data_IF_328339017951
#
_entry.id   IF_328339017951
#
_cell.length_a   1.000
_cell.length_b   1.000
_cell.length_c   1.000
_cell.angle_alpha   90.00
_cell.angle_beta   90.00
_cell.angle_gamma   90.00
#
_symmetry.space_group_name_H-M   'P 1'
#
loop_
_entity.id
_entity.type
_entity.pdbx_description
1 polymer ?
#
# COMPACT_ATOMS: atom_id res chain seq x y z
N UNK A 1 14.75 -31.94 18.36
CA UNK A 1 14.47 -30.50 18.33
C UNK A 1 14.22 -30.25 20.12
N UNK A 2 15.06 -28.97 20.39
CA UNK A 2 15.00 -28.54 21.92
C UNK A 2 13.37 -27.53 21.77
N UNK A 3 13.07 -28.16 22.61
CA UNK A 3 11.52 -27.46 22.97
C UNK A 3 12.40 -25.77 23.78
N UNK A 4 12.27 -24.69 23.42
CA UNK A 4 12.23 -23.37 23.50
C UNK A 4 11.09 -22.74 24.43
N UNK A 5 11.70 -22.77 26.11
CA UNK A 5 10.51 -22.62 27.45
C UNK A 5 10.77 -21.13 27.40
N UNK A 6 9.55 -20.26 26.61
CA UNK A 6 9.80 -19.02 27.28
C UNK A 6 9.12 -18.83 28.34
N UNK A 7 9.86 -18.41 29.37
CA UNK A 7 10.07 -18.47 30.99
C UNK A 7 9.44 -17.37 31.32
N UNK A 8 9.13 -16.08 31.05
CA UNK A 8 8.81 -15.53 31.49
C UNK A 8 8.19 -14.14 30.24
N UNK A 9 6.88 -13.52 30.03
CA UNK A 9 6.24 -12.68 29.46
C UNK A 9 6.42 -11.29 30.02
N UNK A 10 7.87 -10.55 29.87
CA UNK A 10 8.12 -9.08 30.59
C UNK A 10 7.09 -8.29 29.73
N UNK A 11 6.15 -7.52 30.03
CA UNK A 11 5.29 -6.12 29.87
C UNK A 11 5.89 -5.35 29.85
N UNK A 12 6.42 -4.47 28.81
CA UNK A 12 6.82 -3.10 28.54
C UNK A 12 6.79 -2.25 28.94
N UNK A 13 7.28 -0.90 29.97
CA UNK A 13 7.08 -0.10 30.30
C UNK A 13 6.06 0.84 29.81
N UNK A 14 5.21 1.52 29.97
CA UNK A 14 4.22 2.22 29.67
C UNK A 14 3.68 3.59 30.38
N UNK A 15 4.36 4.63 29.81
CA UNK A 15 4.04 6.19 30.30
C UNK A 15 3.36 6.59 29.37
N UNK A 16 1.92 7.27 30.34
CA UNK A 16 1.12 7.80 29.93
C UNK A 16 1.72 9.30 29.26
N UNK A 17 1.57 9.84 28.15
CA UNK A 17 1.64 11.19 28.02
C UNK A 17 -0.13 12.47 26.76
N UNK A 18 0.13 13.21 27.59
CA UNK A 18 -0.71 13.94 26.62
C UNK A 18 -0.02 15.20 25.05
N UNK A 19 1.27 14.37 25.29
CA UNK A 19 2.38 15.78 24.44
C UNK A 19 1.96 14.75 22.66
N UNK A 20 1.32 13.50 22.66
CA UNK A 20 1.68 13.13 21.01
C UNK A 20 -0.06 12.43 21.19
N UNK A 21 -0.53 13.10 20.27
CA UNK A 21 -1.79 12.25 19.59
C UNK A 21 -1.95 12.30 18.50
N UNK A 22 -2.76 11.31 17.57
CA UNK A 22 -3.14 10.97 16.54
C UNK A 22 -4.48 11.50 15.94
N UNK A 23 -4.67 12.44 15.23
CA UNK A 23 -5.94 13.05 14.55
C UNK A 23 -6.41 12.86 13.00
N UNK A 24 -7.62 12.23 13.53
CA UNK A 24 -8.32 11.45 12.21
C UNK A 24 -8.34 12.24 10.60
N UNK A 25 -7.74 12.23 9.66
CA UNK A 25 -7.50 13.35 8.71
C UNK A 25 -8.85 13.33 8.32
N UNK A 26 -9.63 12.03 7.76
CA UNK A 26 -10.79 12.06 6.86
C UNK A 26 -11.73 10.49 7.56
N UNK A 27 -12.66 10.46 6.23
CA UNK A 27 -13.17 8.78 6.91
C UNK A 27 -12.25 7.81 5.69
N UNK A 28 -12.83 6.42 5.71
CA UNK A 28 -12.03 5.13 5.64
C UNK A 28 -12.48 5.08 3.51
N UNK A 29 -11.39 4.93 3.12
CA UNK A 29 -11.63 4.80 1.67
C UNK A 29 -11.55 3.13 1.08
N UNK A 30 -12.42 2.96 0.07
CA UNK A 30 -12.25 1.60 -0.79
C UNK A 30 -10.83 1.64 -1.35
N UNK A 31 -10.84 0.31 -1.42
CA UNK A 31 -9.35 0.37 -2.87
C UNK A 31 -10.20 -0.11 -3.91
N UNK A 32 -11.14 -1.11 -4.06
CA UNK A 32 -12.02 -0.62 -5.19
C UNK A 32 -13.75 -0.90 -4.50
N UNK A 33 -14.32 -0.71 -5.28
CA UNK A 33 -15.70 -1.29 -5.41
C UNK A 33 -16.39 -2.40 -5.14
N UNK A 34 -15.90 -3.30 -5.70
CA UNK A 34 -15.86 -5.33 -5.34
C UNK A 34 -15.12 -5.32 -4.02
N UNK A 35 -15.20 -6.82 -3.44
CA UNK A 35 -14.31 -7.04 -2.22
C UNK A 35 -13.27 -7.66 -2.66
N UNK A 36 -12.25 -6.55 -3.21
CA UNK A 36 -10.51 -7.07 -3.30
C UNK A 36 -9.83 -6.63 -2.02
N UNK A 37 -10.38 -7.36 -1.25
CA UNK A 37 -10.17 -7.46 0.30
C UNK A 37 -8.27 -7.52 0.24
N UNK A 38 -7.59 -7.01 0.69
CA UNK A 38 -6.03 -7.69 0.80
C UNK A 38 -5.60 -8.04 2.12
N UNK A 39 -5.12 -9.11 1.40
CA UNK A 39 -5.40 -10.64 2.09
C UNK A 39 -4.43 -10.39 3.55
N UNK A 40 -5.09 -10.37 4.44
CA UNK A 40 -4.06 -9.72 6.00
C UNK A 40 -3.94 -11.26 6.41
N UNK A 41 -4.99 -12.62 6.27
CA UNK A 41 -4.51 -14.14 6.71
C UNK A 41 -3.19 -14.14 6.62
N UNK A 42 -2.52 -14.09 5.70
CA UNK A 42 -1.03 -14.64 5.18
C UNK A 42 0.04 -13.72 5.63
N UNK A 43 0.49 -13.38 6.79
CA UNK A 43 1.68 -12.87 6.98
C UNK A 43 3.29 -13.57 6.39
N UNK A 44 3.99 -12.26 6.05
CA UNK A 44 4.19 -11.33 6.23
C UNK A 44 3.50 -10.55 4.91
N UNK A 45 2.80 -9.49 5.21
CA UNK A 45 1.81 -8.63 4.82
C UNK A 45 2.71 -6.97 4.86
N UNK A 46 2.90 -6.24 3.42
CA UNK A 46 3.19 -4.84 3.18
C UNK A 46 2.32 -4.31 2.18
N UNK A 47 0.98 -4.30 2.38
CA UNK A 47 0.37 -3.39 1.14
C UNK A 47 0.22 -2.18 1.11
N UNK A 48 1.25 -1.39 1.25
CA UNK A 48 1.38 0.01 1.60
C UNK A 48 2.56 0.60 1.20
N UNK A 49 2.71 1.05 0.03
CA UNK A 49 4.75 1.81 0.19
C UNK A 49 4.29 3.84 -0.18
N UNK A 50 5.17 4.08 0.49
CA UNK A 50 4.86 5.63 0.03
C UNK A 50 6.22 6.28 -0.08
N UNK A 51 6.01 7.06 -1.37
CA UNK A 51 7.60 7.95 -1.75
C UNK A 51 6.65 9.22 -1.55
N UNK A 52 7.32 9.55 -0.52
CA UNK A 52 7.62 11.13 0.10
C UNK A 52 7.80 12.40 -0.77
N UNK A 53 9.10 11.75 -1.42
CA UNK A 53 9.94 12.76 -2.26
C UNK A 53 8.79 12.95 -3.80
N UNK A 54 8.24 12.01 -4.18
CA UNK A 54 7.18 11.94 -5.50
C UNK A 54 5.71 12.59 -5.20
N UNK A 55 5.72 12.32 -3.94
CA UNK A 55 4.24 12.24 -3.45
C UNK A 55 3.24 11.41 -3.37
N UNK A 56 3.50 10.18 -3.93
CA UNK A 56 3.02 8.80 -4.08
C UNK A 56 2.80 7.86 -3.40
N UNK A 57 1.37 7.38 -3.66
CA UNK A 57 1.54 6.13 -2.71
C UNK A 57 1.22 5.08 -3.38
N UNK A 58 1.45 3.89 -3.19
CA UNK A 58 1.47 2.90 -3.99
C UNK A 58 0.49 1.52 -2.95
N UNK A 59 -0.61 1.23 -3.30
CA UNK A 59 -1.49 0.08 -2.76
C UNK A 59 -1.83 -0.82 -3.56
N UNK A 60 -1.21 -1.74 -2.59
CA UNK A 60 -1.64 -3.35 -3.18
C UNK A 60 -3.40 -3.78 -3.14
N UNK A 61 -3.57 -4.74 -3.89
CA UNK A 61 -5.31 -5.35 -4.35
C UNK A 61 -4.90 -6.63 -4.57
N UNK A 62 -6.16 -7.60 -4.31
CA UNK A 62 -5.97 -9.18 -4.77
C UNK A 62 -5.48 -9.43 -5.86
N UNK A 63 -5.15 -8.40 -7.05
CA UNK A 63 -5.11 -8.60 -8.48
C UNK A 63 -4.08 -7.78 -8.87
N UNK A 64 -3.22 -7.04 -7.84
CA UNK A 64 -2.24 -6.27 -8.50
C UNK A 64 -2.28 -4.74 -7.38
N UNK A 65 -1.57 -3.93 -8.04
CA UNK A 65 -1.77 -2.92 -7.05
C UNK A 65 -1.87 -1.65 -8.09
N UNK A 66 -2.13 -0.24 -7.48
CA UNK A 66 -2.78 1.08 -7.86
C UNK A 66 -1.61 2.13 -7.45
N UNK A 67 -1.36 2.81 -8.22
CA UNK A 67 -0.39 4.10 -8.08
C UNK A 67 -1.21 5.37 -7.82
N UNK A 68 -1.79 5.98 -6.72
CA UNK A 68 -2.14 7.56 -6.62
C UNK A 68 -0.79 8.21 -5.91
N UNK A 69 -1.40 9.91 -6.52
CA UNK A 69 -0.80 11.12 -5.88
C UNK A 69 -1.59 10.84 -4.25
N UNK A 70 -0.12 11.09 -3.31
CA UNK A 70 -0.94 10.59 -1.90
C UNK A 70 -2.08 12.31 -1.68
N UNK A 71 -1.31 13.45 -2.06
CA UNK A 71 -2.68 14.60 -2.02
C UNK A 71 -4.22 13.99 -2.22
N UNK A 72 -4.16 13.55 -3.53
CA UNK A 72 -5.67 13.07 -3.87
C UNK A 72 -6.11 12.15 -3.00
N UNK A 73 -5.48 10.69 -2.48
CA UNK A 73 -6.20 10.02 -2.03
C UNK A 73 -6.36 11.12 -0.45
N UNK A 74 -5.40 11.72 0.08
CA UNK A 74 -5.98 12.40 1.63
C UNK A 74 -7.23 13.70 1.35
N UNK A 75 -6.99 14.14 0.02
CA UNK A 75 -8.43 14.94 -0.44
C UNK A 75 -9.42 14.23 -0.52
N UNK A 76 -9.47 13.02 -1.25
CA UNK A 76 -10.87 12.28 -1.28
C UNK A 76 -11.33 11.82 0.05
N UNK A 77 -10.41 11.48 1.20
CA UNK A 77 -10.85 11.31 2.27
C UNK A 77 -11.53 12.48 3.18
N UNK A 78 -11.27 13.25 3.10
CA UNK A 78 -12.08 14.99 3.36
C UNK A 78 -13.29 15.02 2.95
N UNK A 79 -13.18 14.79 1.14
CA UNK A 79 -14.59 14.93 0.88
C UNK A 79 -15.31 14.33 0.80
N UNK A 80 -15.91 13.59 1.97
CA UNK A 80 -16.99 12.29 1.45
C UNK A 80 -18.59 13.24 2.01
N UNK A 81 -18.94 14.35 1.20
CA UNK A 81 -19.81 15.52 1.36
C UNK A 81 -21.37 14.66 1.59
N UNK A 82 -21.48 13.57 2.39
CA UNK A 82 -22.74 13.10 2.84
C UNK A 82 -23.59 12.38 1.93
N UNK A 83 -23.44 12.21 0.86
CA UNK A 83 -24.50 11.70 -0.35
C UNK A 83 -23.77 10.22 -0.87
N UNK A 84 -23.89 9.75 0.02
CA UNK A 84 -23.92 7.97 -0.44
C UNK A 84 -22.56 7.16 -1.51
N UNK A 85 -21.79 8.31 -2.14
CA UNK A 85 -21.06 7.42 -3.29
C UNK A 85 -19.85 7.20 -2.64
N UNK A 86 -19.59 6.02 -2.03
CA UNK A 86 -17.85 6.10 -1.43
C UNK A 86 -17.09 6.09 -2.28
N UNK A 87 -16.12 6.69 -2.38
CA UNK A 87 -14.85 7.31 -3.32
C UNK A 87 -14.19 6.19 -3.10
N UNK A 88 -13.94 5.61 -4.06
CA UNK A 88 -13.18 3.96 -4.45
C UNK A 88 -11.14 4.95 -4.94
N UNK A 89 -10.53 4.17 -4.35
CA UNK A 89 -9.28 4.63 -4.87
C UNK A 89 -8.65 4.56 -6.32
N UNK A 90 -9.14 3.25 -6.65
CA UNK A 90 -9.35 2.91 -8.06
C UNK A 90 -9.28 4.41 -9.26
N UNK A 91 -10.65 4.91 -8.57
CA UNK A 91 -11.17 5.69 -9.52
C UNK A 91 -9.90 7.44 -9.51
N UNK A 92 -8.95 7.36 -8.77
CA UNK A 92 -8.61 7.89 -8.75
C UNK A 92 -7.13 8.18 -8.62
N UNK A 93 -6.50 6.38 -9.03
CA UNK A 93 -5.69 6.23 -9.34
C UNK A 93 -4.84 6.66 -10.41
N UNK A 94 -3.75 7.06 -10.38
CA UNK A 94 -2.97 6.97 -11.82
C UNK A 94 -2.85 5.81 -12.64
N UNK A 95 -2.69 4.65 -12.15
CA UNK A 95 -2.22 3.69 -12.68
C UNK A 95 -2.88 2.25 -11.95
N UNK A 96 -3.59 1.45 -12.46
CA UNK A 96 -3.15 0.11 -11.93
C UNK A 96 -2.66 -0.75 -12.68
N UNK A 97 -1.80 -1.81 -11.95
CA UNK A 97 -1.09 -2.92 -12.17
C UNK A 97 -1.35 -4.05 -12.16
N UNK A 98 -1.77 -5.04 -13.31
CA UNK A 98 -2.22 -6.03 -12.61
C UNK A 98 -1.32 -6.93 -12.46
N UNK A 99 -0.46 -7.44 -11.69
CA UNK A 99 0.76 -8.31 -11.60
C UNK A 99 0.23 -9.22 -10.90
N UNK A 100 -0.81 -9.81 -10.14
CA UNK A 100 -1.30 -10.77 -9.36
C UNK A 100 -1.46 -10.37 -8.02
N UNK A 101 -1.24 -11.48 -7.25
CA UNK A 101 -1.74 -11.19 -5.55
C UNK A 101 -0.40 -11.05 -5.38
N UNK A 102 -0.46 -9.23 -5.18
CA UNK A 102 0.96 -8.64 -4.15
C UNK A 102 0.65 -8.54 -2.62
N UNK A 103 1.92 -9.39 -2.25
CA UNK A 103 2.18 -9.48 -0.62
C UNK A 103 3.04 -7.97 -0.13
N UNK A 104 4.36 -7.51 -0.92
CA UNK A 104 4.95 -7.19 -0.29
C UNK A 104 5.11 -6.03 -1.49
N UNK A 105 5.02 -4.42 -0.87
CA UNK A 105 5.07 -3.36 -1.87
C UNK A 105 6.37 -2.54 -0.97
N UNK A 106 7.41 -2.41 -1.77
CA UNK A 106 8.31 -1.60 -1.29
C UNK A 106 9.44 -1.12 -2.24
N UNK A 107 10.01 0.83 -1.95
CA UNK A 107 10.89 1.35 -2.58
C UNK A 107 12.16 1.44 -2.38
N UNK A 108 12.52 1.33 -3.50
CA UNK A 108 14.29 1.90 -2.97
C UNK A 108 14.49 3.38 -2.24
N UNK A 109 15.73 3.36 -1.94
CA UNK A 109 16.07 4.39 -1.04
C UNK A 109 16.09 5.91 -1.62
N UNK A 110 16.26 5.80 -3.05
CA UNK A 110 15.99 6.87 -3.74
C UNK A 110 14.36 6.87 -4.42
N UNK A 111 13.42 6.66 -4.47
CA UNK A 111 12.07 5.88 -4.58
C UNK A 111 12.04 6.46 -6.57
N UNK A 112 12.91 5.43 -6.81
CA UNK A 112 13.37 5.22 -8.56
C UNK A 112 13.27 3.41 -8.86
N UNK A 113 12.48 2.87 -7.82
CA UNK A 113 12.13 1.10 -7.98
C UNK A 113 11.28 0.85 -7.41
N UNK A 114 10.47 0.87 -7.71
CA UNK A 114 9.25 -0.13 -6.48
C UNK A 114 9.42 -1.61 -6.90
N UNK A 115 9.75 -2.37 -6.03
CA UNK A 115 9.72 -3.78 -5.72
C UNK A 115 8.03 -4.52 -5.19
N UNK A 116 7.52 -5.35 -5.95
CA UNK A 116 6.63 -5.82 -5.45
C UNK A 116 6.79 -7.54 -5.79
N UNK A 117 6.38 -8.23 -4.74
CA UNK A 117 6.36 -9.81 -4.49
C UNK A 117 5.19 -10.39 -4.33
N UNK A 118 5.40 -11.02 -5.80
CA UNK A 118 3.98 -12.00 -6.14
C UNK A 118 4.12 -13.29 -5.80
N UNK A 119 3.37 -14.13 -5.31
CA UNK A 119 3.57 -15.09 -4.97
C UNK A 119 5.26 -15.47 -4.43
N UNK A 120 6.01 -16.12 -5.27
CA UNK A 120 7.29 -16.52 -5.44
C UNK A 120 8.21 -15.85 -5.56
N UNK A 121 7.90 -14.78 -6.37
CA UNK A 121 8.45 -13.77 -6.98
C UNK A 121 8.57 -12.44 -7.08
N UNK A 122 9.93 -11.52 -7.32
CA UNK A 122 10.02 -9.82 -7.04
C UNK A 122 10.10 -9.69 -8.23
N UNK A 123 8.94 -8.61 -8.45
CA UNK A 123 9.36 -8.02 -9.50
C UNK A 123 9.41 -6.51 -9.58
N UNK A 124 10.43 -6.02 -10.13
CA UNK A 124 11.10 -4.71 -10.27
C UNK A 124 10.21 -4.04 -11.47
N UNK A 125 10.04 -2.57 -10.70
CA UNK A 125 9.21 -1.54 -11.25
C UNK A 125 10.12 -0.34 -11.24
N UNK A 126 10.37 0.10 -12.32
CA UNK A 126 10.61 1.81 -12.78
C UNK A 126 9.26 2.72 -12.55
N UNK A 127 9.79 3.61 -11.31
CA UNK A 127 8.44 4.37 -10.55
C UNK A 127 8.11 5.70 -11.46
N UNK A 128 9.08 6.07 -12.99
CA UNK A 128 8.96 6.69 -13.71
C UNK A 128 8.42 6.07 -14.77
N UNK A 129 8.31 4.80 -15.04
CA UNK A 129 8.19 4.26 -16.37
C UNK A 129 6.39 4.11 -15.67
N UNK A 130 5.90 3.55 -14.11
CA UNK A 130 4.69 3.44 -14.16
C UNK A 130 3.79 4.83 -14.65
N UNK A 131 4.87 6.19 -14.51
CA UNK A 131 3.57 7.01 -14.60
C UNK A 131 3.48 7.65 -16.06
N UNK A 132 4.84 7.11 -16.91
CA UNK A 132 4.68 7.40 -18.28
C UNK A 132 3.68 6.45 -19.10
N UNK A 133 3.02 6.81 -19.25
CA UNK A 133 1.42 6.03 -19.62
C UNK A 133 2.19 5.23 -21.32
N UNK A 134 3.35 5.01 -21.52
CA UNK A 134 3.90 4.50 -22.92
C UNK A 134 4.12 3.26 -22.44
N UNK A 135 4.70 2.57 -21.66
CA UNK A 135 5.77 1.44 -21.81
C UNK A 135 5.03 0.54 -20.78
N UNK A 136 4.03 -0.29 -20.61
CA UNK A 136 3.85 -1.09 -19.99
C UNK A 136 3.56 -1.88 -21.08
N UNK A 137 4.79 -2.52 -21.85
CA UNK A 137 4.94 -4.26 -22.71
C UNK A 137 5.32 -5.19 -21.81
N UNK A 138 4.50 -5.83 -21.46
CA UNK A 138 4.36 -6.68 -20.64
C UNK A 138 5.87 -7.52 -20.99
N UNK A 139 6.61 -8.25 -19.95
CA UNK A 139 7.75 -8.94 -19.38
C UNK A 139 8.62 -8.58 -20.46
N UNK A 140 9.82 -7.90 -19.20
CA UNK A 140 11.41 -8.20 -19.46
C UNK A 140 11.99 -9.11 -18.28
N UNK A 141 12.16 -10.18 -18.66
CA UNK A 141 12.61 -11.68 -17.27
C UNK A 141 13.63 -11.04 -18.19
N UNK A 142 14.98 -11.42 -16.91
CA UNK A 142 16.23 -11.67 -16.73
C UNK A 142 16.41 -13.10 -16.27
#
# INVERSE_FOLDING_TARGET
>A
MGKVEITEEVEGDRVGTTDYYFDRIGEPLSIKEEDAQYDLENPPSQPLAISERRGLVFIAHSSGFLVGRTKEVIAASKNSDGKGSRVCIQEIALVDVPVGDVRILSLSADDSILAASVDAEIHFFSVDSLLNKFCLSPFARI
#
